data_IF_744338730467
#
_entry.id   IF_744338730467
#
_cell.length_a   1.000
_cell.length_b   1.000
_cell.length_c   1.000
_cell.angle_alpha   90.00
_cell.angle_beta   90.00
_cell.angle_gamma   90.00
#
_symmetry.space_group_name_H-M   'P 1'
#
loop_
_entity.id
_entity.type
_entity.pdbx_description
1 polymer ?
#
# COMPACT_ATOMS: atom_id res chain seq x y z
N UNK A 1 27.47 0.95 -3.90
CA UNK A 1 26.63 1.71 -2.60
C UNK A 1 25.23 0.66 -2.43
N UNK A 2 24.53 0.29 -1.57
CA UNK A 2 23.25 -0.35 -2.22
C UNK A 2 22.10 0.54 -2.40
N UNK A 3 21.10 0.84 -3.01
CA UNK A 3 20.88 1.92 -3.14
C UNK A 3 19.96 1.96 -1.78
N UNK A 4 19.48 3.14 -1.34
CA UNK A 4 18.82 3.40 -0.13
C UNK A 4 17.44 3.19 -0.55
N UNK A 5 16.26 2.84 -0.10
CA UNK A 5 14.53 2.44 0.11
C UNK A 5 14.22 3.86 -0.40
N UNK A 6 13.50 3.24 -1.10
CA UNK A 6 12.30 4.47 -1.50
C UNK A 6 11.24 4.74 -0.29
N UNK A 7 10.66 6.00 -0.57
CA UNK A 7 9.68 7.08 0.48
C UNK A 7 8.21 6.76 -0.54
N UNK A 8 6.98 5.77 0.37
CA UNK A 8 6.13 5.88 -0.11
C UNK A 8 4.98 6.69 1.05
N UNK A 9 4.36 7.50 0.41
CA UNK A 9 3.25 8.37 1.27
C UNK A 9 2.20 7.26 1.82
N UNK A 10 1.97 6.91 2.92
CA UNK A 10 0.78 6.08 3.25
C UNK A 10 -0.29 6.91 3.38
N UNK A 11 -1.56 7.11 1.97
CA UNK A 11 -2.58 7.19 2.04
C UNK A 11 -2.23 8.90 1.92
N UNK A 12 -1.17 9.21 1.09
CA UNK A 12 -0.49 10.65 0.78
C UNK A 12 -0.12 11.41 1.77
N UNK A 13 0.09 10.73 2.97
CA UNK A 13 0.47 11.15 4.18
C UNK A 13 -0.58 12.17 5.03
N UNK A 14 0.59 12.68 6.57
CA UNK A 14 -0.66 13.13 7.05
C UNK A 14 -0.23 14.61 7.86
N UNK A 15 1.06 14.88 7.25
CA UNK A 15 1.68 16.18 7.44
C UNK A 15 1.42 17.37 7.55
N UNK A 16 0.59 17.71 6.64
CA UNK A 16 0.02 18.76 6.10
C UNK A 16 -1.69 19.14 5.68
N UNK A 17 -2.38 17.74 5.58
CA UNK A 17 -3.58 17.35 5.15
C UNK A 17 -4.03 16.41 6.13
N UNK A 18 -5.36 16.04 6.12
CA UNK A 18 -5.79 14.39 6.64
C UNK A 18 -5.47 13.81 5.62
N UNK A 19 -5.16 12.38 6.46
CA UNK A 19 -4.74 11.06 5.17
C UNK A 19 -5.69 10.84 4.47
N UNK A 20 -5.81 10.71 3.30
CA UNK A 20 -7.09 9.99 2.04
C UNK A 20 -7.79 11.43 1.73
N UNK A 21 -7.42 12.30 1.94
CA UNK A 21 -7.74 13.59 1.32
C UNK A 21 -7.08 13.57 -0.29
N UNK A 22 -7.80 14.85 -1.19
CA UNK A 22 -7.18 15.40 -2.24
C UNK A 22 -5.80 15.88 -1.88
N UNK A 23 -5.72 17.07 -0.97
CA UNK A 23 -4.61 17.55 -0.41
C UNK A 23 -3.64 16.97 0.46
N UNK A 24 -4.04 15.73 0.45
CA UNK A 24 -3.33 14.48 1.03
C UNK A 24 -2.26 14.14 -0.22
N UNK A 25 -3.20 14.48 -1.53
CA UNK A 25 -2.06 13.38 -2.70
C UNK A 25 -1.49 14.16 -3.17
N UNK A 26 -1.73 15.65 -3.51
CA UNK A 26 -1.09 17.01 -4.13
C UNK A 26 -0.23 17.22 -2.99
N UNK A 27 0.22 16.81 -1.54
CA UNK A 27 1.34 16.90 -0.87
C UNK A 27 2.03 16.18 -1.35
N UNK A 28 1.60 14.92 -1.63
CA UNK A 28 2.58 13.87 -1.09
C UNK A 28 3.40 13.70 -2.79
N UNK A 29 3.17 14.55 -3.68
CA UNK A 29 3.94 15.23 -4.82
C UNK A 29 4.83 15.61 -5.05
N UNK A 30 4.32 16.88 -3.52
CA UNK A 30 5.60 18.16 -3.19
C UNK A 30 6.11 17.76 -2.22
N UNK A 31 5.97 15.87 -2.32
CA UNK A 31 7.17 15.72 -0.64
C UNK A 31 7.86 14.82 -0.92
N UNK A 32 8.44 14.47 -2.45
CA UNK A 32 10.20 13.73 -2.83
C UNK A 32 10.09 12.74 -2.37
N UNK A 33 8.54 11.87 -1.92
CA UNK A 33 8.70 10.66 -2.12
C UNK A 33 8.55 10.23 -3.79
N UNK A 34 8.87 8.94 -3.63
CA UNK A 34 8.50 8.21 -5.52
C UNK A 34 7.12 7.31 -5.53
N UNK A 35 6.91 7.45 -3.81
CA UNK A 35 5.34 6.12 -3.96
C UNK A 35 4.41 7.06 -3.41
N UNK A 36 3.23 6.82 -3.63
CA UNK A 36 1.91 7.03 -3.00
C UNK A 36 1.14 6.33 -2.89
N UNK A 37 0.72 5.42 -1.52
CA UNK A 37 -0.05 4.38 -1.14
C UNK A 37 -1.25 5.14 -0.82
N UNK A 38 -2.83 4.52 -1.69
CA UNK A 38 -4.14 4.73 -1.27
C UNK A 38 -5.04 3.32 -1.00
N UNK A 39 -5.38 2.95 0.00
CA UNK A 39 -6.80 1.94 0.28
C UNK A 39 -7.83 2.00 -1.04
N UNK A 40 -8.09 0.69 -1.82
CA UNK A 40 -8.65 1.05 -2.59
C UNK A 40 -10.44 0.20 -2.23
N UNK A 41 -11.53 0.67 -2.23
CA UNK A 41 -12.86 -0.01 -2.22
C UNK A 41 -13.85 0.92 -2.81
N UNK A 42 -14.99 -0.07 -2.67
CA UNK A 42 -16.34 0.21 -4.07
C UNK A 42 -17.60 0.50 -3.10
N UNK A 43 -17.62 1.58 -3.37
CA UNK A 43 -19.51 1.97 -2.74
C UNK A 43 -19.96 1.24 -3.29
N UNK A 44 -21.87 1.29 -2.88
CA UNK A 44 -22.60 0.80 -3.12
C UNK A 44 -23.42 0.68 -4.40
N UNK A 45 -23.22 1.57 -5.18
CA UNK A 45 -23.42 2.10 -6.60
C UNK A 45 -21.71 2.00 -7.49
N UNK A 46 -21.22 1.47 -6.87
CA UNK A 46 -20.22 0.66 -7.76
C UNK A 46 -18.97 1.59 -8.20
N UNK A 47 -18.89 2.91 -7.79
CA UNK A 47 -17.89 3.36 -7.21
C UNK A 47 -16.41 3.20 -6.46
N UNK A 48 -15.33 3.31 -7.69
CA UNK A 48 -14.10 2.87 -6.69
C UNK A 48 -13.71 4.16 -6.32
N UNK A 49 -13.69 3.99 -4.76
CA UNK A 49 -13.11 5.27 -3.73
C UNK A 49 -11.92 5.15 -3.08
N UNK A 50 -10.99 6.31 -2.55
CA UNK A 50 -9.71 5.75 -1.99
C UNK A 50 -10.84 6.23 -0.14
N UNK A 51 -10.53 4.95 0.02
CA UNK A 51 -10.99 4.98 1.67
C UNK A 51 -11.27 3.53 2.37
N UNK A 52 -10.26 3.80 3.72
CA UNK A 52 -9.60 2.28 4.04
C UNK A 52 -10.66 1.66 4.84
N UNK A 53 -11.64 1.99 5.87
CA UNK A 53 -12.49 1.29 6.06
C UNK A 53 -13.32 0.62 5.57
N UNK A 54 -14.09 -0.87 5.84
CA UNK A 54 -15.18 -1.11 5.24
C UNK A 54 -16.61 -0.66 5.60
N UNK A 55 -16.76 0.19 7.00
CA UNK A 55 -18.09 1.10 7.15
C UNK A 55 -17.41 3.26 7.10
N UNK A 56 -18.64 3.34 7.05
CA UNK A 56 -18.52 5.10 7.60
C UNK A 56 -18.66 5.16 8.47
N UNK A 57 -17.14 5.69 9.18
CA UNK A 57 -17.10 5.54 10.66
C UNK A 57 -17.35 4.32 11.38
N UNK A 58 -16.79 4.47 12.60
CA UNK A 58 -17.06 3.59 13.62
C UNK A 58 -18.44 2.44 13.78
N UNK A 59 -19.70 3.68 13.63
CA UNK A 59 -20.74 2.83 13.76
C UNK A 59 -21.74 3.12 12.69
N UNK A 60 -21.15 3.64 11.21
CA UNK A 60 -22.15 3.43 10.25
C UNK A 60 -22.13 2.33 9.52
N UNK A 61 -23.09 2.14 8.40
CA UNK A 61 -23.02 1.53 7.47
C UNK A 61 -22.09 0.83 6.56
N UNK A 62 -22.39 -0.26 6.00
CA UNK A 62 -21.08 -0.78 4.85
C UNK A 62 -21.43 -0.35 3.54
N UNK A 63 -19.64 0.15 3.31
CA UNK A 63 -19.46 0.47 2.36
C UNK A 63 -20.30 0.12 1.06
N UNK A 64 -20.39 -1.00 0.94
CA UNK A 64 -21.42 -1.33 -0.18
C UNK A 64 -22.73 -1.27 -0.17
N UNK A 65 -22.98 -0.31 0.82
CA UNK A 65 -24.64 -0.04 1.02
C UNK A 65 -25.22 1.03 0.70
N UNK A 66 -23.65 1.77 0.88
CA UNK A 66 -24.04 3.92 0.63
C UNK A 66 -23.22 4.05 -0.87
N UNK A 67 -23.92 4.70 -1.69
CA UNK A 67 -23.65 5.33 -2.98
C UNK A 67 -22.35 6.15 -2.00
N UNK A 68 -21.28 6.86 -3.44
CA UNK A 68 -20.68 7.49 -3.17
C UNK A 68 -20.62 9.03 -2.62
N UNK A 69 -21.92 9.85 -2.96
CA UNK A 69 -22.97 10.77 -2.61
C UNK A 69 -22.83 10.61 -1.37
N UNK A 70 -24.08 9.80 -0.32
CA UNK A 70 -24.12 9.40 0.67
C UNK A 70 -22.60 9.29 1.43
N UNK A 71 -21.43 8.47 0.92
CA UNK A 71 -20.66 8.48 2.19
C UNK A 71 -19.24 9.90 1.62
N UNK A 72 -19.49 10.62 1.30
CA UNK A 72 -19.53 12.12 0.82
C UNK A 72 -19.93 12.97 2.27
N UNK A 73 -21.02 12.91 2.44
CA UNK A 73 -22.09 13.14 2.96
C UNK A 73 -21.67 13.33 4.62
N UNK A 74 -21.16 11.88 4.89
CA UNK A 74 -21.39 11.31 6.13
C UNK A 74 -20.01 11.06 6.82
N UNK A 75 -18.81 11.07 5.89
CA UNK A 75 -17.36 11.54 5.80
C UNK A 75 -17.28 13.04 6.28
N UNK A 76 -17.65 13.78 5.37
CA UNK A 76 -17.53 15.54 6.20
C UNK A 76 -16.53 16.01 5.04
N UNK A 77 -16.55 14.89 3.88
CA UNK A 77 -15.37 15.69 2.82
C UNK A 77 -15.52 14.89 1.94
N UNK A 78 -15.20 15.23 0.35
CA UNK A 78 -15.29 14.83 -0.46
C UNK A 78 -14.19 13.80 -0.91
N UNK A 79 -14.75 12.40 -0.47
CA UNK A 79 -13.75 11.34 -0.75
C UNK A 79 -13.30 11.15 -1.97
N UNK A 80 -11.97 10.99 -2.71
CA UNK A 80 -12.01 10.86 -3.67
C UNK A 80 -12.28 9.58 -4.45
N UNK A 81 -12.02 9.85 -5.57
CA UNK A 81 -12.43 8.80 -6.33
C UNK A 81 -10.90 8.04 -7.26
N UNK A 82 -11.03 6.57 -7.32
CA UNK A 82 -9.45 6.47 -7.57
C UNK A 82 -9.28 6.56 -8.32
N UNK A 83 -9.85 6.63 -9.94
CA UNK A 83 -9.47 7.54 -11.09
C UNK A 83 -8.96 8.87 -11.08
N UNK A 84 -9.77 9.12 -10.11
CA UNK A 84 -9.00 11.18 -10.20
C UNK A 84 -7.62 10.96 -9.67
N UNK A 85 -7.74 10.21 -8.34
CA UNK A 85 -5.97 10.41 -7.78
C UNK A 85 -4.99 9.70 -9.01
N UNK A 86 -5.29 8.64 -9.33
CA UNK A 86 -4.72 8.25 -10.54
C UNK A 86 -4.08 8.76 -11.39
N UNK A 87 -5.31 9.60 -12.09
CA UNK A 87 -4.96 10.94 -12.94
C UNK A 87 -4.14 12.29 -12.82
N UNK A 88 -4.38 11.89 -11.24
CA UNK A 88 -3.33 13.14 -10.49
C UNK A 88 -1.95 13.25 -10.16
N UNK A 89 -1.28 11.65 -9.90
CA UNK A 89 -0.03 11.18 -9.80
C UNK A 89 0.52 10.39 -11.40
N UNK A 90 -0.30 10.15 -12.06
CA UNK A 90 0.59 10.09 -13.56
C UNK A 90 1.54 10.94 -14.06
N UNK A 91 2.81 9.92 -14.10
CA UNK A 91 3.96 10.29 -14.33
C UNK A 91 4.70 11.40 -13.57
N UNK A 92 3.91 11.23 -12.21
CA UNK A 92 4.92 11.69 -10.96
C UNK A 92 5.53 11.30 -9.94
N UNK A 93 4.46 9.88 -9.78
CA UNK A 93 4.84 8.78 -8.49
C UNK A 93 4.58 7.93 -9.31
N UNK A 94 4.86 6.82 -8.28
CA UNK A 94 4.03 5.24 -8.85
C UNK A 94 3.32 4.94 -7.96
N UNK A 95 2.00 4.81 -8.26
CA UNK A 95 0.99 4.15 -7.43
C UNK A 95 1.14 2.42 -6.74
N UNK A 96 1.15 2.90 -5.06
CA UNK A 96 0.91 1.81 -4.21
C UNK A 96 -0.22 1.70 -4.06
N UNK A 97 -1.30 0.69 -4.85
CA UNK A 97 -2.40 0.32 -4.72
C UNK A 97 -2.94 -0.90 -3.65
N UNK A 98 -3.45 -0.72 -2.47
CA UNK A 98 -3.99 -1.22 -1.45
C UNK A 98 -5.39 -1.51 -1.48
N UNK A 99 -5.34 -3.54 -2.60
CA UNK A 99 -6.45 -3.99 -2.27
C UNK A 99 -7.47 -4.03 -1.26
N UNK A 100 -8.58 -3.51 -1.24
CA UNK A 100 -9.37 -3.92 0.71
C UNK A 100 -10.07 -4.94 0.45
N UNK A 101 -10.31 -5.28 -1.30
CA UNK A 101 -11.96 -6.24 -0.95
C UNK A 101 -11.14 -7.38 -2.63
N UNK A 102 -12.08 -8.40 -2.25
CA UNK A 102 -12.19 -9.04 -3.36
C UNK A 102 -12.72 -9.12 -4.48
N UNK A 103 -12.61 -9.53 -5.93
CA UNK A 103 -13.58 -9.46 -6.77
C UNK A 103 -13.90 -8.03 -7.49
N UNK A 104 -12.50 -7.44 -7.24
CA UNK A 104 -12.67 -6.31 -8.08
C UNK A 104 -11.15 -6.19 -9.34
N UNK A 105 -10.22 -6.99 -8.45
CA UNK A 105 -8.88 -7.06 -8.78
C UNK A 105 -9.04 -6.53 -10.31
N UNK A 106 -9.37 -7.24 -11.20
CA UNK A 106 -9.57 -7.09 -12.96
C UNK A 106 -9.63 -5.88 -13.07
N UNK A 107 -10.93 -4.82 -12.59
CA UNK A 107 -11.62 -3.53 -12.94
C UNK A 107 -10.53 -2.57 -12.69
N UNK A 108 -9.99 -2.84 -11.29
CA UNK A 108 -9.13 -1.75 -10.78
C UNK A 108 -7.74 -1.96 -11.24
N UNK A 109 -7.25 -3.11 -12.21
CA UNK A 109 -5.63 -3.11 -12.35
C UNK A 109 -6.23 -2.86 -14.13
N UNK A 110 -7.19 -2.77 -14.55
CA UNK A 110 -7.08 -2.67 -16.13
C UNK A 110 -7.65 -0.79 -16.37
N UNK A 111 -8.15 -0.46 -15.26
CA UNK A 111 -7.77 0.96 -15.22
C UNK A 111 -6.23 1.46 -15.06
N UNK A 112 -6.01 1.25 -13.67
CA UNK A 112 -4.71 1.45 -13.36
C UNK A 112 -3.75 1.67 -14.72
N UNK A 113 -3.48 0.48 -15.50
CA UNK A 113 -2.40 0.29 -16.49
C UNK A 113 -2.79 0.57 -17.42
N UNK A 114 -4.26 1.32 -17.99
CA UNK A 114 -4.75 2.42 -18.83
C UNK A 114 -3.90 3.44 -18.49
N UNK A 115 -3.99 4.15 -16.97
CA UNK A 115 -3.72 5.88 -16.90
C UNK A 115 -2.39 5.81 -16.63
N UNK A 116 -1.67 4.74 -15.86
CA UNK A 116 -0.06 4.62 -15.60
C UNK A 116 0.95 4.21 -16.09
N UNK A 117 0.29 3.32 -16.71
CA UNK A 117 1.40 1.86 -16.87
C UNK A 117 1.34 0.68 -16.07
N UNK A 118 2.15 0.11 -16.54
CA UNK A 118 2.66 -1.77 -15.89
C UNK A 118 3.80 -1.17 -14.46
N UNK A 119 4.16 -0.72 -15.03
CA UNK A 119 5.70 0.10 -14.36
C UNK A 119 5.51 1.20 -13.24
N UNK A 120 3.92 1.85 -13.56
CA UNK A 120 3.54 3.30 -13.11
C UNK A 120 2.89 2.75 -11.26
N UNK A 121 2.74 1.31 -11.08
CA UNK A 121 2.24 0.88 -10.42
C UNK A 121 2.78 -0.24 -9.34
N UNK A 122 2.75 -0.36 -8.39
CA UNK A 122 2.18 -1.64 -6.99
C UNK A 122 1.46 -2.05 -6.64
N UNK A 123 0.81 -3.24 -6.49
CA UNK A 123 -0.22 -3.93 -6.28
C UNK A 123 0.04 -4.60 -4.61
N UNK A 124 -0.75 -4.10 -3.52
CA UNK A 124 -0.69 -5.07 -1.87
C UNK A 124 -2.30 -5.25 -2.08
N UNK A 125 -2.21 -6.21 -1.19
CA UNK A 125 -3.18 -6.71 -0.52
C UNK A 125 -3.07 -8.10 0.65
N UNK A 126 -3.78 -7.85 1.64
CA UNK A 126 -3.70 -9.34 2.68
C UNK A 126 -4.77 -10.60 1.95
N UNK A 127 -5.24 -10.36 0.78
CA UNK A 127 -5.95 -11.55 0.48
C UNK A 127 -4.83 -12.03 -0.73
N UNK A 128 -4.61 -13.66 -0.29
CA UNK A 128 -3.63 -14.55 -1.25
C UNK A 128 -4.54 -14.73 -2.46
N UNK A 129 -5.39 -15.11 -2.33
CA UNK A 129 -7.02 -14.95 -3.81
C UNK A 129 -6.31 -13.38 -4.77
N UNK A 130 -6.68 -12.36 -3.89
CA UNK A 130 -6.30 -10.94 -4.93
C UNK A 130 -4.77 -11.12 -5.79
N UNK A 131 -4.10 -11.28 -5.05
CA UNK A 131 -2.94 -11.89 -5.16
C UNK A 131 -2.29 -12.29 -6.23
N UNK A 132 -2.91 -13.33 -6.29
CA UNK A 132 -2.87 -14.41 -7.32
C UNK A 132 -4.13 -14.13 -8.56
N UNK A 133 -4.88 -13.33 -8.55
CA UNK A 133 -5.77 -12.98 -9.45
C UNK A 133 -5.04 -11.93 -10.45
N UNK A 134 -4.34 -10.66 -9.66
CA UNK A 134 -3.67 -10.10 -10.33
C UNK A 134 -2.11 -10.64 -10.98
N UNK A 135 -1.54 -11.22 -10.56
CA UNK A 135 -0.17 -11.85 -10.73
C UNK A 135 -0.65 -13.05 -12.29
N UNK A 136 -1.84 -13.82 -11.98
CA UNK A 136 -2.69 -14.66 -13.20
C UNK A 136 -2.51 -13.64 -14.37
N UNK A 137 -3.62 -12.24 -14.19
CA UNK A 137 -4.63 -11.20 -15.37
C UNK A 137 -3.19 -10.24 -15.57
N UNK A 138 -2.30 -10.16 -15.06
CA UNK A 138 -1.49 -8.87 -14.97
C UNK A 138 0.18 -9.23 -14.99
N UNK A 139 0.30 -9.93 -15.38
CA UNK A 139 2.02 -10.77 -15.07
C UNK A 139 2.81 -9.39 -15.47
N UNK A 140 2.61 -8.46 -15.46
CA UNK A 140 3.80 -7.47 -15.92
C UNK A 140 3.65 -6.32 -14.59
N UNK A 141 2.36 -6.31 -13.59
CA UNK A 141 2.16 -5.64 -12.83
C UNK A 141 2.55 -6.32 -11.75
N UNK A 142 3.61 -5.34 -10.88
CA UNK A 142 4.42 -5.53 -9.42
C UNK A 142 3.56 -5.65 -8.48
N UNK A 143 3.30 -7.13 -8.13
CA UNK A 143 2.33 -7.93 -6.57
C UNK A 143 3.38 -7.34 -5.53
N UNK A 144 2.18 -7.68 -4.09
CA UNK A 144 3.28 -8.04 -2.49
C UNK A 144 2.21 -7.89 -2.04
N UNK A 145 2.40 -9.54 -1.42
CA UNK A 145 1.41 -9.98 -0.33
C UNK A 145 1.62 -9.22 1.36
N UNK A 146 0.36 -8.11 1.90
CA UNK A 146 0.93 -7.77 2.96
C UNK A 146 0.65 -8.32 3.83
N UNK A 147 1.49 -8.42 5.03
CA UNK A 147 1.59 -9.23 6.07
C UNK A 147 1.96 -8.73 7.42
N UNK A 148 0.92 -8.80 8.51
CA UNK A 148 0.92 -7.96 9.82
C UNK A 148 -0.70 -7.28 10.20
N UNK A 149 -1.49 -8.30 9.62
CA UNK A 149 -3.28 -8.05 9.59
C UNK A 149 -2.81 -7.89 10.94
N UNK A 150 -4.10 -6.37 11.01
CA UNK A 150 -4.79 -6.24 12.72
C UNK A 150 -5.23 -7.37 13.70
N UNK A 151 -4.81 -7.45 15.14
CA UNK A 151 -5.50 -8.38 16.16
C UNK A 151 -7.17 -8.62 15.84
N UNK A 152 -7.24 -7.06 15.71
CA UNK A 152 -8.94 -6.63 16.03
C UNK A 152 -9.64 -7.28 14.43
N UNK A 153 -9.25 -7.51 13.70
CA UNK A 153 -9.78 -8.08 12.05
C UNK A 153 -9.44 -9.52 12.40
N UNK A 154 -9.30 -10.14 13.09
CA UNK A 154 -8.82 -11.64 13.26
C UNK A 154 -9.74 -12.25 14.08
N UNK A 155 -10.75 -13.11 13.46
CA UNK A 155 -11.72 -14.30 15.01
C UNK A 155 -10.49 -14.67 15.61
N UNK A 156 -10.75 -14.78 17.04
CA UNK A 156 -9.31 -15.40 17.92
C UNK A 156 -8.86 -16.79 17.73
N UNK A 157 -10.17 -17.61 16.89
CA UNK A 157 -9.41 -18.93 17.08
C UNK A 157 -8.79 -19.03 15.73
N UNK A 158 -8.27 -17.91 15.15
CA UNK A 158 -7.79 -18.02 13.92
C UNK A 158 -6.28 -17.43 13.96
N UNK A 159 -5.94 -16.74 15.58
CA UNK A 159 -5.11 -15.98 15.36
C UNK A 159 -3.80 -16.82 15.41
N UNK A 160 -3.54 -18.11 15.93
CA UNK A 160 -1.95 -18.43 15.92
C UNK A 160 -2.15 -19.12 14.88
N UNK A 161 -2.48 -19.81 13.88
CA UNK A 161 -2.39 -19.57 12.45
C UNK A 161 -2.24 -18.29 11.67
N UNK A 162 -2.93 -17.86 11.56
CA UNK A 162 -2.50 -16.58 10.97
C UNK A 162 -0.98 -16.17 11.39
N UNK A 163 -0.96 -16.15 12.58
CA UNK A 163 0.46 -15.21 12.73
C UNK A 163 1.69 -16.41 12.78
N UNK A 164 1.56 -17.61 12.41
CA UNK A 164 2.54 -18.40 12.00
C UNK A 164 2.63 -18.38 10.62
N UNK A 165 1.93 -18.09 9.44
CA UNK A 165 1.62 -18.15 8.34
C UNK A 165 2.14 -16.90 8.26
N UNK A 166 1.96 -15.82 8.62
CA UNK A 166 3.09 -14.45 8.64
C UNK A 166 4.35 -14.21 8.84
N UNK A 167 4.94 -15.25 10.25
CA UNK A 167 6.01 -15.06 10.52
C UNK A 167 7.18 -16.20 9.12
N UNK A 168 6.29 -17.03 8.61
CA UNK A 168 6.88 -17.88 7.56
C UNK A 168 5.97 -18.36 6.73
N UNK A 169 5.98 -16.84 5.56
CA UNK A 169 5.20 -16.52 4.13
C UNK A 169 5.70 -17.39 3.81
N UNK A 170 6.24 -18.22 2.80
CA UNK A 170 7.14 -18.69 1.77
C UNK A 170 6.22 -19.15 1.51
N UNK A 171 5.38 -20.56 1.85
CA UNK A 171 3.63 -21.49 0.98
C UNK A 171 3.00 -20.14 0.63
N UNK A 172 2.14 -19.43 1.31
CA UNK A 172 1.54 -18.28 0.47
C UNK A 172 2.06 -18.06 -0.46
N UNK A 173 3.31 -17.00 -0.69
CA UNK A 173 4.15 -16.47 -1.44
C UNK A 173 4.36 -17.13 -2.63
N UNK A 174 4.46 -18.53 -2.28
CA UNK A 174 4.61 -18.91 -3.45
C UNK A 174 3.36 -19.53 -4.30
N UNK A 175 2.39 -19.79 -3.35
CA UNK A 175 0.95 -20.13 -4.17
C UNK A 175 0.27 -18.79 -4.32
N UNK A 176 0.30 -17.49 -4.31
CA UNK A 176 -0.23 -16.67 -4.50
C UNK A 176 0.78 -16.12 -6.23
N UNK A 177 2.17 -16.61 -6.16
CA UNK A 177 2.92 -15.56 -7.14
C UNK A 177 3.14 -14.38 -6.85
N UNK A 178 3.40 -14.31 -5.40
CA UNK A 178 3.27 -12.28 -5.61
C UNK A 178 5.20 -12.26 -5.65
N UNK A 179 5.61 -11.23 -6.09
CA UNK A 179 6.69 -10.95 -6.47
C UNK A 179 7.08 -9.66 -5.68
N UNK A 180 6.87 -9.64 -4.51
CA UNK A 180 7.28 -9.26 -2.87
C UNK A 180 6.43 -9.55 -2.14
N UNK A 181 6.87 -8.82 -0.71
CA UNK A 181 6.03 -8.75 0.62
C UNK A 181 6.08 -7.50 1.22
N UNK A 182 4.48 -7.15 1.51
CA UNK A 182 5.03 -6.11 2.73
C UNK A 182 4.56 -5.86 3.52
N UNK A 183 5.37 -5.65 4.47
CA UNK A 183 5.81 -6.08 5.72
C UNK A 183 5.17 -5.53 6.95
N UNK A 184 4.51 -5.56 7.92
CA UNK A 184 4.34 -4.40 8.95
C UNK A 184 5.62 -4.54 9.98
N UNK A 185 6.01 -3.11 10.16
CA UNK A 185 7.34 -2.66 10.71
C UNK A 185 7.64 -3.93 11.95
N UNK A 186 6.84 -4.52 12.81
CA UNK A 186 6.75 -5.66 13.72
C UNK A 186 7.60 -6.72 13.31
N UNK A 187 6.64 -7.28 12.17
CA UNK A 187 7.16 -8.62 11.23
C UNK A 187 8.84 -8.23 10.66
N UNK A 188 8.62 -6.87 10.43
CA UNK A 188 10.13 -6.72 9.80
C UNK A 188 11.54 -7.17 10.39
N UNK A 189 11.02 -6.75 11.93
CA UNK A 189 12.16 -7.55 12.73
C UNK A 189 12.23 -8.62 12.62
N UNK A 190 11.82 -9.56 12.31
CA UNK A 190 12.13 -10.93 12.17
C UNK A 190 12.64 -11.22 11.39
N UNK A 191 12.78 -12.48 10.97
CA UNK A 191 13.29 -12.89 9.78
C UNK A 191 12.76 -13.06 8.73
N UNK A 192 11.75 -12.88 8.62
CA UNK A 192 10.57 -12.35 7.33
C UNK A 192 11.59 -11.39 6.39
N UNK A 193 12.09 -10.50 6.64
CA UNK A 193 12.91 -9.51 5.26
C UNK A 193 14.13 -10.54 4.86
N UNK A 194 14.87 -11.17 5.69
CA UNK A 194 15.84 -11.94 5.34
C UNK A 194 15.36 -13.23 4.09
N UNK A 195 13.99 -13.97 4.39
CA UNK A 195 13.77 -14.50 3.46
C UNK A 195 13.20 -14.29 2.17
N UNK A 196 12.59 -13.12 2.67
CA UNK A 196 11.92 -12.54 0.99
C UNK A 196 13.41 -11.74 0.58
N UNK A 197 14.52 -11.22 1.12
CA UNK A 197 15.47 -11.04 0.47
C UNK A 197 16.48 -12.47 -0.40
N UNK A 198 16.28 -13.73 0.57
CA UNK A 198 17.01 -14.92 -0.10
C UNK A 198 16.19 -15.40 -1.20
N UNK A 199 14.77 -15.16 -1.53
CA UNK A 199 14.42 -15.34 -2.60
C UNK A 199 13.99 -14.25 -3.65
N UNK A 200 14.72 -13.34 -3.64
CA UNK A 200 14.56 -12.03 -4.86
C UNK A 200 13.42 -11.42 -4.19
N UNK A 201 12.94 -11.46 -3.48
CA UNK A 201 11.40 -10.79 -3.42
C UNK A 201 11.50 -9.32 -3.50
N UNK A 202 11.13 -8.25 -3.84
CA UNK A 202 10.71 -6.87 -3.47
C UNK A 202 10.03 -6.87 -1.97
N UNK A 203 10.36 -5.56 -1.27
CA UNK A 203 10.52 -5.67 0.35
C UNK A 203 9.69 -4.39 0.54
N UNK A 204 8.50 -3.69 1.33
CA UNK A 204 7.91 -2.65 1.39
C UNK A 204 7.92 -3.19 3.12
N UNK A 205 8.16 -1.75 3.63
CA UNK A 205 8.09 -1.76 5.41
C UNK A 205 7.61 -0.76 5.56
N UNK A 206 5.67 -1.28 6.64
CA UNK A 206 5.12 -0.20 6.99
C UNK A 206 4.02 -0.54 8.23
N UNK A 207 3.32 0.25 8.65
CA UNK A 207 3.44 1.91 8.32
C UNK A 207 4.56 2.46 9.75
N UNK A 208 5.58 3.00 9.31
CA UNK A 208 6.53 3.24 10.32
C UNK A 208 6.59 4.99 10.45
N UNK A 209 6.62 5.82 11.39
CA UNK A 209 6.06 6.53 11.92
C UNK A 209 6.99 7.23 13.08
N UNK A 210 7.87 6.36 13.43
CA UNK A 210 8.84 6.79 14.29
C UNK A 210 10.55 7.13 13.90
N UNK A 211 11.03 8.52 14.31
CA UNK A 211 12.20 8.78 13.69
C UNK A 211 13.41 7.81 13.35
N UNK A 212 13.46 7.24 14.52
CA UNK A 212 14.44 6.23 14.82
C UNK A 212 14.29 4.73 14.42
N UNK A 213 12.88 4.59 14.17
CA UNK A 213 12.56 3.38 12.72
C UNK A 213 12.80 3.76 11.85
N UNK A 214 12.78 5.32 11.09
CA UNK A 214 12.97 5.50 9.60
C UNK A 214 13.85 5.16 9.49
N UNK A 215 15.23 5.96 10.45
CA UNK A 215 16.54 5.73 10.00
C UNK A 215 17.47 4.50 9.55
N UNK A 216 16.67 3.62 10.58
CA UNK A 216 17.02 2.15 10.73
C UNK A 216 16.95 1.67 9.37
N UNK A 217 15.28 1.85 8.66
CA UNK A 217 14.64 1.29 8.00
C UNK A 217 15.20 1.87 6.51
N UNK A 218 15.18 2.84 6.45
CA UNK A 218 16.24 3.84 5.00
C UNK A 218 17.21 3.43 4.88
N UNK A 219 18.73 2.77 6.04
CA UNK A 219 19.56 1.97 6.17
C UNK A 219 19.68 0.65 5.80
N UNK A 220 18.43 0.20 5.96
CA UNK A 220 18.73 -1.37 6.05
C UNK A 220 18.18 -1.69 4.92
N UNK A 221 19.63 -2.75 3.93
CA UNK A 221 20.00 -3.51 2.95
C UNK A 221 18.88 -4.34 2.46
N UNK A 222 17.77 -4.58 2.79
CA UNK A 222 16.60 -5.29 2.65
C UNK A 222 15.30 -5.18 2.77
N UNK A 223 15.17 -3.59 2.45
CA UNK A 223 14.12 -2.75 2.51
C UNK A 223 14.35 -2.10 1.41
N UNK A 224 13.47 -2.41 0.09
CA UNK A 224 13.01 -1.52 -0.74
C UNK A 224 12.51 -0.29 -0.92
N UNK A 225 11.51 -0.37 0.16
CA UNK A 225 10.44 0.96 -0.13
C UNK A 225 9.75 0.90 1.71
N UNK A 226 10.16 2.25 1.94
CA UNK A 226 9.60 2.48 3.26
C UNK A 226 8.03 3.11 3.25
N UNK A 227 7.24 2.69 3.92
CA UNK A 227 5.85 3.27 3.80
C UNK A 227 5.49 3.55 4.95
N UNK A 228 5.04 5.24 5.30
CA UNK A 228 5.19 6.29 6.24
C UNK A 228 3.61 7.59 6.13
N UNK A 229 3.64 8.01 7.18
CA UNK A 229 1.99 8.72 7.16
C UNK A 229 3.00 10.34 7.28
N UNK A 230 4.60 10.42 7.54
CA UNK A 230 5.48 10.87 7.51
C UNK A 230 6.13 11.53 5.93
N UNK A 231 6.09 11.19 4.78
CA UNK A 231 6.82 11.39 3.76
C UNK A 231 8.08 12.12 3.78
N UNK A 232 7.53 13.59 4.03
CA UNK A 232 8.62 14.26 3.82
C UNK A 232 9.34 14.50 4.78
N UNK A 233 9.56 13.83 6.69
CA UNK A 233 10.39 13.54 7.16
C UNK A 233 11.20 12.13 7.00
N UNK A 234 10.66 11.41 6.34
CA UNK A 234 11.45 10.30 5.51
C UNK A 234 12.14 10.89 4.44
N UNK A 235 12.10 11.18 3.63
CA UNK A 235 13.11 12.06 2.86
C UNK A 235 13.56 12.46 3.29
N UNK A 236 13.78 13.90 4.27
CA UNK A 236 14.68 14.52 4.87
C UNK A 236 15.72 13.15 5.50
N UNK A 237 14.96 12.53 6.33
CA UNK A 237 16.00 11.83 6.75
C UNK A 237 16.60 10.66 5.89
N UNK A 238 16.71 10.54 5.16
CA UNK A 238 17.24 9.51 3.88
C UNK A 238 18.62 10.05 3.31
N UNK A 239 17.97 11.58 3.41
CA UNK A 239 19.17 12.31 2.77
C UNK A 239 19.25 12.64 0.69
N UNK A 240 19.59 13.09 0.07
CA UNK A 240 19.34 13.25 -1.50
C UNK A 240 19.95 11.70 -1.59
N UNK A 241 19.37 11.06 -2.75
CA UNK A 241 20.08 9.53 -3.65
C UNK A 241 20.53 10.75 -4.53
N UNK A 242 22.13 9.91 -4.43
CA UNK A 242 23.28 9.98 -5.49
C UNK A 242 22.62 9.05 -6.19
N UNK A 243 22.40 9.29 -7.43
CA UNK A 243 22.22 8.78 -8.73
C UNK A 243 24.02 8.62 -9.24
N UNK A 244 24.03 7.34 -9.38
CA UNK A 244 25.23 6.95 -10.27
C UNK A 244 25.37 7.94 -11.79
N UNK A 245 26.05 8.83 -12.09
CA UNK A 245 26.21 9.59 -13.05
C UNK A 245 27.00 8.35 -13.92
N UNK A 246 26.04 8.23 -15.00
CA UNK A 246 25.84 7.63 -16.38
C UNK A 246 26.99 8.65 -17.02
#
# INVERSE_FOLDING_TARGET
>A
MTPRPAVSAHRGGSERAGPATWEAYEDAIASGAEYVEFDIRRTGDGVLVVYHDPRVGPAGPPLARVTHAELCDRAGYAVPVVDDVMALIAGKLVAHLDLKEIGYEREVIDRAVALLGADGLVVTTLEDCSVAAVTRGFPEVRTALSLGRDRRELALARLPGTRLSELFPARRIRACGAHGVAVHQRLARTNVLREATRRGLFTMVWTVNDDSLMRSFLTHPRVDVLVTDRPRRAVALRGPITRPRH
#
